data_IF_087578011035
#
_entry.id   IF_087578011035
#
_cell.length_a   1.000
_cell.length_b   1.000
_cell.length_c   1.000
_cell.angle_alpha   90.00
_cell.angle_beta   90.00
_cell.angle_gamma   90.00
#
_symmetry.space_group_name_H-M   'P 1'
#
loop_
_entity.id
_entity.type
_entity.pdbx_description
1 polymer ?
#
# COMPACT_ATOMS: atom_id res chain seq x y z
N UNK A 1 12.68 7.57 -26.68
CA UNK A 1 11.54 6.92 -26.53
C UNK A 1 12.34 6.48 -25.50
N UNK A 2 12.51 6.69 -24.04
CA UNK A 2 12.89 6.59 -23.00
C UNK A 2 12.10 5.17 -22.47
N UNK A 3 12.61 4.16 -21.96
CA UNK A 3 12.49 3.03 -21.18
C UNK A 3 12.48 2.77 -19.94
N UNK A 4 11.68 3.80 -18.86
CA UNK A 4 11.45 4.29 -17.95
C UNK A 4 10.62 2.51 -17.57
N UNK A 5 11.03 1.77 -16.78
CA UNK A 5 10.39 0.76 -16.16
C UNK A 5 9.13 1.51 -15.66
N UNK A 6 7.76 0.86 -16.45
CA UNK A 6 5.99 1.57 -15.65
C UNK A 6 5.99 0.41 -14.62
N UNK A 7 6.55 0.78 -13.01
CA UNK A 7 6.28 -0.18 -12.10
C UNK A 7 4.74 -0.57 -12.20
N UNK A 8 4.27 -1.45 -12.27
CA UNK A 8 3.05 -1.88 -12.67
C UNK A 8 2.49 -1.93 -10.99
N UNK A 9 0.88 -1.64 -10.47
CA UNK A 9 0.96 -1.53 -9.32
C UNK A 9 1.15 -3.33 -8.98
N UNK A 10 0.47 -4.11 -10.02
CA UNK A 10 1.26 -5.50 -9.69
C UNK A 10 2.86 -5.92 -8.97
N UNK A 11 3.76 -5.00 -9.40
CA UNK A 11 4.93 -5.22 -9.07
C UNK A 11 4.75 -4.77 -7.46
N UNK A 12 3.80 -3.86 -7.49
CA UNK A 12 3.82 -3.08 -5.88
C UNK A 12 3.32 -4.39 -4.83
N UNK A 13 1.81 -5.49 -5.40
CA UNK A 13 1.91 -6.59 -4.95
C UNK A 13 2.64 -7.71 -4.27
N UNK A 14 3.53 -7.75 -5.13
CA UNK A 14 4.67 -8.81 -4.81
C UNK A 14 5.59 -8.13 -3.72
N UNK A 15 5.64 -6.90 -3.72
CA UNK A 15 6.86 -6.62 -2.46
C UNK A 15 5.67 -5.72 -1.34
N UNK A 16 4.00 -5.79 -1.10
CA UNK A 16 3.56 -5.34 0.05
C UNK A 16 3.43 -5.53 0.66
N UNK A 17 4.75 -6.29 1.53
CA UNK A 17 4.98 -6.92 2.82
C UNK A 17 5.95 -6.47 3.35
N UNK A 18 6.56 -5.27 2.47
CA UNK A 18 8.19 -4.86 3.12
C UNK A 18 7.60 -2.80 3.15
N UNK A 19 8.05 -2.37 4.39
CA UNK A 19 7.95 -1.38 5.10
C UNK A 19 9.12 -0.20 4.28
N UNK A 20 9.80 -0.81 3.18
CA UNK A 20 10.58 -0.29 2.38
C UNK A 20 9.66 0.94 1.18
N UNK A 21 8.68 0.33 0.94
CA UNK A 21 7.67 1.36 -0.17
C UNK A 21 7.33 2.32 0.42
N UNK A 22 7.53 2.51 1.93
CA UNK A 22 6.62 3.71 2.86
C UNK A 22 7.51 4.65 2.66
N UNK A 23 6.85 6.14 3.11
CA UNK A 23 7.61 7.26 3.49
C UNK A 23 8.10 7.00 5.23
N UNK A 24 9.00 7.86 5.62
CA UNK A 24 9.73 7.37 7.21
C UNK A 24 8.38 8.34 7.94
N UNK A 25 7.50 8.83 7.29
CA UNK A 25 6.25 9.13 8.44
C UNK A 25 5.06 8.96 8.03
N UNK A 26 4.79 7.73 7.04
CA UNK A 26 3.63 7.10 6.48
C UNK A 26 2.70 6.50 7.41
N UNK A 27 1.62 6.59 7.58
CA UNK A 27 0.56 5.78 8.47
C UNK A 27 0.07 4.55 7.36
N UNK A 28 -0.25 3.80 8.56
CA UNK A 28 -0.93 2.21 8.02
C UNK A 28 -2.27 2.11 8.35
N UNK A 29 -3.41 1.95 8.33
CA UNK A 29 -4.81 1.30 9.28
C UNK A 29 -5.04 0.35 8.72
N UNK A 30 -5.07 -0.89 9.38
CA UNK A 30 -4.93 -1.91 9.24
C UNK A 30 -6.07 -2.91 10.28
N UNK A 31 -7.29 -2.44 10.02
CA UNK A 31 -8.51 -3.01 10.36
C UNK A 31 -9.07 -2.30 11.26
N UNK A 32 -8.77 -1.05 11.26
CA UNK A 32 -9.13 -0.09 12.25
C UNK A 32 -7.70 0.64 13.47
N UNK A 33 -6.69 -0.86 13.36
CA UNK A 33 -5.68 -0.06 14.01
C UNK A 33 -4.40 0.64 13.42
N UNK A 34 -3.97 1.12 14.00
CA UNK A 34 -3.19 2.77 13.55
C UNK A 34 -1.31 2.02 13.09
N UNK A 35 -0.77 2.31 12.92
CA UNK A 35 0.92 1.90 12.54
C UNK A 35 0.88 3.01 12.03
N UNK A 36 2.15 4.09 12.46
CA UNK A 36 2.37 5.20 12.33
C UNK A 36 4.42 4.91 12.01
N UNK A 37 4.90 5.48 11.12
CA UNK A 37 6.55 5.28 10.84
C UNK A 37 7.33 4.47 10.32
N UNK A 38 8.28 4.66 10.20
CA UNK A 38 8.64 3.24 9.26
C UNK A 38 9.32 2.02 9.98
N UNK A 39 9.68 2.53 11.45
CA UNK A 39 10.30 1.71 12.57
C UNK A 39 9.06 0.77 12.91
N UNK A 40 7.79 1.17 13.33
CA UNK A 40 6.70 0.52 13.45
C UNK A 40 5.87 -0.22 12.54
N UNK A 41 6.13 0.21 10.88
CA UNK A 41 5.68 -0.54 9.96
C UNK A 41 6.74 -1.91 9.77
N UNK A 42 7.79 -1.76 9.81
CA UNK A 42 8.81 -3.05 10.05
C UNK A 42 8.32 -3.88 10.63
N UNK A 43 8.25 -3.59 12.14
CA UNK A 43 7.65 -4.24 13.35
C UNK A 43 6.41 -4.66 12.48
N UNK A 44 5.66 -4.18 12.39
CA UNK A 44 4.43 -4.84 12.29
C UNK A 44 4.21 -5.58 10.92
N UNK A 45 5.16 -5.73 9.84
CA UNK A 45 4.95 -6.67 8.71
C UNK A 45 5.62 -7.77 9.06
N UNK A 46 6.65 -7.61 9.77
CA UNK A 46 7.42 -8.72 10.75
C UNK A 46 6.70 -10.00 11.23
N UNK A 47 6.03 -9.34 12.07
CA UNK A 47 4.84 -9.60 13.27
C UNK A 47 3.31 -10.46 11.87
N UNK A 48 3.05 -10.11 10.88
CA UNK A 48 2.36 -10.44 10.58
C UNK A 48 2.49 -12.46 9.67
N UNK A 49 1.59 -13.22 9.86
CA UNK A 49 2.18 -14.32 9.21
C UNK A 49 2.53 -14.13 7.72
N UNK A 50 3.18 -15.64 6.83
CA UNK A 50 3.08 -15.30 5.49
C UNK A 50 1.93 -15.15 4.74
N UNK A 51 1.64 -14.45 3.80
CA UNK A 51 0.46 -14.47 2.78
C UNK A 51 0.14 -14.81 1.54
N UNK A 52 -0.59 -14.61 0.93
CA UNK A 52 -0.56 -14.65 -0.52
C UNK A 52 -1.75 -13.82 -0.95
N UNK A 53 -1.96 -12.81 -1.64
CA UNK A 53 -2.29 -11.78 -1.98
C UNK A 53 -3.01 -12.09 -3.81
N UNK A 54 -3.69 -11.73 -3.65
CA UNK A 54 -4.69 -12.04 -4.90
C UNK A 54 -5.22 -10.77 -5.30
N UNK A 55 -5.24 -10.23 -6.34
CA UNK A 55 -5.88 -8.94 -6.60
C UNK A 55 -6.59 -8.94 -7.70
N UNK A 56 -7.84 -8.70 -7.46
CA UNK A 56 -9.29 -8.98 -8.91
C UNK A 56 -9.69 -7.68 -9.24
N UNK A 57 -9.16 -6.47 -8.57
CA UNK A 57 -9.94 -4.71 -9.07
C UNK A 57 -8.88 -4.06 -8.63
N UNK A 58 -8.47 -2.82 -9.34
CA UNK A 58 -7.59 -2.06 -9.26
C UNK A 58 -8.04 -0.84 -9.99
N UNK A 59 -8.37 0.57 -9.24
CA UNK A 59 -8.18 1.87 -9.68
C UNK A 59 -7.67 2.46 -8.71
N UNK A 60 -7.05 3.65 -10.14
CA UNK A 60 -6.48 4.98 -9.29
C UNK A 60 -6.92 6.16 -9.91
N UNK A 61 -6.83 7.38 -9.12
CA UNK A 61 -6.96 8.50 -9.23
C UNK A 61 -5.99 9.79 -8.67
N UNK A 62 -5.39 10.54 -9.57
CA UNK A 62 -4.85 11.56 -9.16
C UNK A 62 -5.42 12.57 -8.31
N UNK A 63 -4.72 12.85 -7.36
CA UNK A 63 -5.22 13.48 -6.15
C UNK A 63 -4.88 15.10 -6.27
N UNK A 64 -5.74 16.04 -6.26
CA UNK A 64 -5.83 17.47 -6.37
C UNK A 64 -4.45 18.04 -5.82
N UNK A 65 -3.53 18.95 -6.18
CA UNK A 65 -2.31 19.26 -5.47
C UNK A 65 -2.26 20.25 -4.15
N UNK A 66 -3.82 20.96 -4.00
CA UNK A 66 -4.04 21.50 -2.75
C UNK A 66 -4.33 20.53 -1.62
N UNK A 67 -4.72 19.72 -2.01
CA UNK A 67 -4.49 18.67 -0.75
C UNK A 67 -3.47 17.48 -0.48
N UNK A 68 -2.30 18.26 -1.08
CA UNK A 68 -1.17 17.05 -1.08
C UNK A 68 0.11 18.43 -1.16
N UNK A 69 -0.07 19.65 -1.07
CA UNK A 69 0.99 20.47 -1.00
C UNK A 69 1.60 20.58 -2.08
N UNK A 70 1.26 20.59 -3.37
CA UNK A 70 1.93 20.20 -4.83
C UNK A 70 2.69 19.15 -4.90
N UNK A 71 2.57 18.21 -3.92
CA UNK A 71 3.51 16.47 -4.35
C UNK A 71 2.53 16.21 -5.33
N UNK A 72 3.03 15.34 -6.33
CA UNK A 72 2.60 14.42 -7.11
C UNK A 72 2.15 13.23 -6.63
N UNK A 73 0.78 12.87 -6.19
CA UNK A 73 0.09 11.55 -5.33
C UNK A 73 -0.72 11.49 -6.42
N UNK A 74 -1.25 10.06 -6.47
CA UNK A 74 -1.81 9.13 -6.43
C UNK A 74 -2.73 8.24 -5.74
N UNK A 75 -4.12 8.40 -5.48
CA UNK A 75 -5.18 7.38 -4.88
C UNK A 75 -4.59 5.91 -5.83
N UNK A 76 -4.42 5.15 -4.84
CA UNK A 76 -5.16 4.22 -5.74
C UNK A 76 -6.00 3.21 -4.45
N UNK A 77 -7.23 2.57 -5.51
CA UNK A 77 -7.71 1.51 -4.69
C UNK A 77 -7.98 0.08 -5.35
N UNK A 78 -7.85 -0.76 -4.15
CA UNK A 78 -7.75 -2.20 -4.85
C UNK A 78 -8.95 -2.93 -4.27
N UNK A 79 -8.99 -4.42 -4.27
CA UNK A 79 -9.76 -5.02 -3.68
C UNK A 79 -9.47 -6.65 -4.11
N UNK A 80 -9.20 -7.61 -3.22
CA UNK A 80 -9.03 -9.19 -3.68
C UNK A 80 -8.89 -10.11 -3.08
N UNK A 81 -8.43 -10.70 -3.01
CA UNK A 81 -8.40 -12.05 -1.82
C UNK A 81 -7.03 -12.14 -1.31
N UNK A 82 -7.04 -12.81 0.25
CA UNK A 82 -5.43 -12.89 1.10
C UNK A 82 -5.73 -14.10 2.02
N UNK A 83 -4.89 -14.84 1.93
CA UNK A 83 -4.45 -16.49 2.75
C UNK A 83 -3.57 -16.01 3.49
N UNK A 84 -3.44 -15.82 4.88
CA UNK A 84 -2.47 -15.79 5.47
C UNK A 84 -2.22 -17.05 6.07
N UNK A 85 -0.70 -17.90 6.36
CA UNK A 85 -0.88 -19.19 6.85
C UNK A 85 -1.29 -19.44 8.24
N UNK A 86 -1.91 -20.52 8.07
CA UNK A 86 -2.85 -21.41 9.18
C UNK A 86 -4.13 -20.43 8.99
N UNK A 87 -4.75 -20.04 8.40
CA UNK A 87 -6.14 -18.86 8.50
C UNK A 87 -6.79 -19.04 6.83
N UNK A 88 -8.04 -18.94 7.28
CA UNK A 88 -8.88 -18.90 6.25
C UNK A 88 -8.56 -18.04 5.24
N UNK A 89 -9.16 -18.19 3.72
CA UNK A 89 -8.98 -16.94 3.03
C UNK A 89 -10.42 -15.83 3.06
N UNK A 90 -9.52 -14.66 2.90
CA UNK A 90 -10.25 -13.05 3.38
C UNK A 90 -10.61 -12.82 2.34
N UNK A 91 -11.34 -11.87 2.01
CA UNK A 91 -11.57 -10.55 0.91
C UNK A 91 -10.91 -9.26 1.69
N UNK A 92 -10.84 -8.66 0.70
CA UNK A 92 -10.14 -7.47 1.62
C UNK A 92 -10.61 -6.76 0.52
N UNK A 93 -10.38 -4.85 0.86
CA UNK A 93 -10.51 -3.65 0.21
C UNK A 93 -9.36 -3.02 1.14
N UNK A 94 -8.24 -2.53 -0.38
CA UNK A 94 -7.35 -1.92 0.68
C UNK A 94 -7.02 -0.37 -0.45
N UNK A 95 -6.94 0.78 -0.23
CA UNK A 95 -6.08 2.02 -0.60
C UNK A 95 -5.54 2.79 0.41
N UNK A 96 -4.79 3.37 -0.81
CA UNK A 96 -3.30 3.78 -0.11
C UNK A 96 -3.07 5.08 -1.03
N UNK A 97 -2.01 6.34 -0.90
CA UNK A 97 -1.65 7.57 -1.47
C UNK A 97 -0.40 6.96 -1.56
N UNK A 98 0.28 7.05 -3.11
CA UNK A 98 1.48 6.94 -3.79
C UNK A 98 1.91 8.40 -3.91
N UNK A 99 2.86 8.86 -3.43
CA UNK A 99 3.18 10.31 -3.54
C UNK A 99 5.16 9.71 -4.15
N UNK A 100 4.91 10.78 -5.39
CA UNK A 100 6.50 10.58 -6.03
C UNK A 100 7.50 11.64 -4.97
N UNK A 101 8.49 10.99 -5.01
CA UNK A 101 10.10 11.08 -4.43
C UNK A 101 10.94 11.51 -5.92
N UNK A 102 10.99 12.66 -6.01
CA UNK A 102 12.08 12.86 -6.92
C UNK A 102 13.07 13.31 -6.35
N UNK A 103 14.39 12.73 -6.75
CA UNK A 103 15.64 12.93 -6.43
C UNK A 103 16.37 13.32 -7.79
N UNK A 104 17.47 14.05 -7.92
CA UNK A 104 18.32 14.74 -9.27
C UNK A 104 18.45 13.51 -10.25
N UNK A 105 18.41 12.35 -9.90
CA UNK A 105 18.50 11.11 -10.87
C UNK A 105 17.28 10.46 -10.71
N UNK A 106 16.10 10.15 -10.22
CA UNK A 106 15.67 9.25 -10.43
C UNK A 106 14.29 9.83 -9.82
N UNK A 107 13.15 9.39 -10.27
CA UNK A 107 11.64 9.01 -9.20
C UNK A 107 10.85 7.87 -8.63
N UNK A 108 11.26 7.90 -7.50
CA UNK A 108 10.35 6.67 -6.57
C UNK A 108 8.83 7.27 -6.27
N UNK A 109 7.96 6.11 -6.18
CA UNK A 109 6.68 6.62 -5.69
C UNK A 109 6.70 5.41 -4.12
N UNK A 110 6.53 6.32 -3.19
CA UNK A 110 6.31 5.86 -2.35
C UNK A 110 4.59 6.12 -1.18
N UNK A 111 4.49 4.73 -0.62
CA UNK A 111 2.69 4.97 0.42
C UNK A 111 3.14 6.11 1.69
N UNK A 112 1.97 7.11 1.00
CA UNK A 112 2.12 8.05 2.14
C UNK A 112 1.16 7.77 3.80
N UNK A 113 0.22 6.99 2.93
CA UNK A 113 -0.48 6.63 3.88
C UNK A 113 -1.30 5.30 3.30
N UNK A 114 -1.98 4.35 4.18
CA UNK A 114 -2.63 2.68 3.81
C UNK A 114 -3.20 2.41 4.25
N UNK A 115 -5.07 2.08 3.78
CA UNK A 115 -6.13 1.66 4.77
C UNK A 115 -6.42 0.11 4.28
N UNK A 116 -5.88 -0.83 4.94
CA UNK A 116 -6.29 -2.18 4.68
C UNK A 116 -7.59 -2.05 5.37
N UNK A 117 -8.58 -3.38 4.93
CA UNK A 117 -9.64 -3.98 6.05
C UNK A 117 -10.09 -5.37 4.67
N UNK A 118 -10.51 -6.35 5.88
CA UNK A 118 -11.38 -7.11 5.48
C UNK A 118 -12.87 -6.91 5.43
N UNK A 119 -12.67 -7.65 4.14
CA UNK A 119 -14.75 -7.05 4.18
C UNK A 119 -15.34 -7.97 5.21
N UNK A 120 -15.01 -9.18 5.72
CA UNK A 120 -15.63 -9.58 7.01
C UNK A 120 -15.12 -9.60 8.38
N UNK A 121 -14.55 -8.47 8.67
CA UNK A 121 -13.68 -8.07 10.02
C UNK A 121 -14.73 -8.41 10.80
N UNK A 122 -15.76 -7.69 10.80
CA UNK A 122 -16.71 -8.38 12.02
C UNK A 122 -16.74 -9.83 12.70
N UNK A 123 -16.42 -10.50 12.07
CA UNK A 123 -16.63 -12.16 11.94
C UNK A 123 -15.24 -12.76 11.89
N UNK A 124 -14.19 -11.93 12.14
CA UNK A 124 -12.42 -12.26 12.15
C UNK A 124 -12.22 -12.21 13.75
#
# INVERSE_FOLDING_TARGET
MDKRRRVSVTDYYSLLNTSLLYLDKATLIWNGNVVTGLEALANFFDMLPSSEFQVNMLDCQPVHEQATQAQTTVLVVTSGTVKFDGNKQHYFNQNFLLTAQTTANNTVWKIASDCFRFQDWAAI
#
